data_IF_700556747529
#
_entry.id   IF_700556747529
#
_cell.length_a   1.000
_cell.length_b   1.000
_cell.length_c   1.000
_cell.angle_alpha   90.00
_cell.angle_beta   90.00
_cell.angle_gamma   90.00
#
_symmetry.space_group_name_H-M   'P 1'
#
loop_
_entity.id
_entity.type
_entity.pdbx_description
1 polymer ?
#
# COMPACT_ATOMS: atom_id res chain seq x y z
N UNK A 1 -19.35 -21.48 16.74
CA UNK A 1 -19.41 -19.96 15.32
C UNK A 1 -19.10 -20.25 13.83
N UNK A 2 -20.08 -19.97 13.11
CA UNK A 2 -20.08 -20.19 11.73
C UNK A 2 -18.77 -19.19 11.02
N UNK A 3 -18.08 -19.51 10.70
CA UNK A 3 -16.85 -18.58 9.93
C UNK A 3 -17.97 -17.62 8.91
N UNK A 4 -17.39 -16.36 8.70
CA UNK A 4 -18.02 -15.57 8.14
C UNK A 4 -18.00 -15.56 6.70
N UNK A 5 -18.24 -15.42 5.74
CA UNK A 5 -17.96 -15.66 4.54
C UNK A 5 -16.67 -14.86 4.12
N UNK A 6 -16.85 -13.80 4.41
CA UNK A 6 -16.14 -12.52 4.24
C UNK A 6 -14.89 -12.74 5.17
N UNK A 7 -14.47 -13.34 6.18
CA UNK A 7 -13.39 -13.63 7.05
C UNK A 7 -11.90 -13.85 6.12
N UNK A 8 -11.80 -14.38 4.86
CA UNK A 8 -10.96 -14.73 4.19
C UNK A 8 -10.13 -13.62 3.50
N UNK A 9 -11.43 -12.86 2.79
CA UNK A 9 -11.16 -11.66 2.31
C UNK A 9 -10.47 -10.54 3.31
N UNK A 10 -10.98 -10.65 4.20
CA UNK A 10 -10.53 -9.63 5.68
C UNK A 10 -8.74 -10.16 5.93
N UNK A 11 -8.68 -11.57 6.15
CA UNK A 11 -7.31 -11.87 6.18
C UNK A 11 -6.54 -11.47 5.02
N UNK A 12 -6.88 -11.72 3.58
CA UNK A 12 -6.06 -11.43 2.94
C UNK A 12 -5.62 -9.95 2.81
N UNK A 13 -6.72 -9.05 2.65
CA UNK A 13 -6.56 -7.69 3.04
C UNK A 13 -5.43 -7.36 3.76
N UNK A 14 -5.12 -7.80 5.37
CA UNK A 14 -4.89 -7.70 6.75
C UNK A 14 -3.32 -8.09 5.73
N UNK A 15 -3.37 -9.03 5.23
CA UNK A 15 -1.60 -9.86 4.62
C UNK A 15 -1.00 -9.13 3.69
N UNK A 16 -1.95 -8.85 2.72
CA UNK A 16 -1.56 -7.74 1.64
C UNK A 16 -1.00 -6.63 1.83
N UNK A 17 -1.85 -5.87 3.10
CA UNK A 17 -1.15 -4.69 3.94
C UNK A 17 0.19 -4.78 4.39
N UNK A 18 0.16 -5.82 5.15
CA UNK A 18 1.69 -6.04 5.27
C UNK A 18 2.46 -6.36 4.83
N UNK A 19 2.72 -7.16 3.51
CA UNK A 19 3.27 -7.70 2.04
C UNK A 19 3.57 -5.92 1.71
N UNK A 20 2.53 -5.17 1.50
CA UNK A 20 2.17 -4.00 1.01
C UNK A 20 4.15 -2.45 1.66
N UNK A 21 3.61 -2.77 2.86
CA UNK A 21 4.41 -2.32 3.96
C UNK A 21 6.02 -2.56 3.54
N UNK A 22 6.51 -3.82 3.88
CA UNK A 22 7.37 -4.57 3.24
C UNK A 22 8.07 -4.19 2.63
N UNK A 23 7.28 -3.99 1.38
CA UNK A 23 7.75 -3.81 0.14
C UNK A 23 7.86 -2.39 -0.11
N UNK A 24 7.18 -1.33 0.07
CA UNK A 24 7.31 -0.27 0.36
C UNK A 24 8.95 -0.05 1.22
N UNK A 25 9.02 -0.53 2.74
CA UNK A 25 10.61 -0.72 3.28
C UNK A 25 11.58 -0.88 2.57
N UNK A 26 11.31 -1.88 1.78
CA UNK A 26 12.41 -1.96 0.44
C UNK A 26 12.82 -1.90 -0.71
N UNK A 27 12.35 -0.65 -0.74
CA UNK A 27 11.72 0.11 -1.70
C UNK A 27 11.45 -0.76 -2.99
N UNK A 28 10.98 -1.97 -3.28
CA UNK A 28 10.29 -2.77 -4.12
C UNK A 28 9.20 -2.29 -4.73
N UNK A 29 8.95 -1.15 -5.37
CA UNK A 29 7.83 -0.43 -6.33
C UNK A 29 7.19 -1.20 -7.45
N UNK A 30 7.73 -2.17 -7.75
CA UNK A 30 7.32 -3.37 -8.58
C UNK A 30 6.22 -4.79 -7.77
N UNK A 31 6.90 -5.00 -6.82
CA UNK A 31 6.36 -5.69 -5.71
C UNK A 31 4.64 -4.58 -4.85
N UNK A 32 5.44 -3.33 -4.92
CA UNK A 32 3.98 -2.87 -3.98
C UNK A 32 2.72 -2.60 -4.82
N UNK A 33 3.50 -2.03 -6.45
CA UNK A 33 2.15 -2.35 -7.60
C UNK A 33 1.41 -3.67 -7.83
N UNK A 34 1.86 -4.43 -7.83
CA UNK A 34 1.45 -5.80 -7.80
C UNK A 34 0.29 -6.05 -6.56
N UNK A 35 0.91 -6.03 -5.43
CA UNK A 35 0.52 -5.89 -4.05
C UNK A 35 -0.64 -5.05 -3.84
N UNK A 36 -1.04 -4.13 -4.40
CA UNK A 36 -2.03 -2.80 -4.44
C UNK A 36 -3.16 -3.50 -5.55
N UNK A 37 -2.36 -4.06 -6.60
CA UNK A 37 -3.52 -4.96 -7.33
C UNK A 37 -4.22 -5.87 -6.84
N UNK A 38 -3.48 -6.58 -5.91
CA UNK A 38 -4.50 -8.06 -5.19
C UNK A 38 -4.97 -7.63 -4.33
N UNK A 39 -5.08 -6.17 -3.91
CA UNK A 39 -5.95 -5.51 -2.54
C UNK A 39 -6.85 -5.24 -3.31
N UNK A 40 -7.01 -4.53 -4.49
CA UNK A 40 -8.11 -4.16 -4.97
C UNK A 40 -9.25 -5.09 -5.60
N UNK A 41 -8.75 -6.55 -5.43
CA UNK A 41 -9.35 -7.41 -5.80
C UNK A 41 -10.39 -8.09 -4.68
N UNK A 42 -9.52 -7.99 -3.67
CA UNK A 42 -9.53 -7.91 -2.44
C UNK A 42 -11.23 -7.26 -2.36
N UNK A 43 -10.73 -6.24 -1.88
CA UNK A 43 -11.79 -4.91 -1.55
C UNK A 43 -13.30 -4.97 -2.78
N UNK A 44 -13.11 -5.33 -4.03
CA UNK A 44 -14.21 -5.17 -4.91
C UNK A 44 -14.82 -6.83 -4.61
N UNK A 45 -14.23 -7.78 -4.00
CA UNK A 45 -15.04 -9.46 -3.28
C UNK A 45 -15.85 -8.66 -2.17
N UNK A 46 -15.31 -7.72 -1.28
CA UNK A 46 -15.91 -6.88 -0.19
C UNK A 46 -17.13 -6.18 -0.07
N UNK A 47 -17.22 -5.65 -1.80
CA UNK A 47 -18.36 -5.22 -1.79
C UNK A 47 -19.66 -5.29 -2.15
N UNK A 48 -19.41 -7.13 -2.67
CA UNK A 48 -20.76 -8.12 -2.60
C UNK A 48 -21.10 -8.38 -1.28
N UNK A 49 -20.21 -8.04 0.00
CA UNK A 49 -20.53 -8.37 1.29
C UNK A 49 -21.79 -7.72 1.36
N UNK A 50 -23.13 -8.34 2.17
CA UNK A 50 -24.12 -7.35 2.59
C UNK A 50 -24.12 -6.87 3.69
N UNK A 51 -23.79 -5.17 4.13
CA UNK A 51 -23.60 -4.16 5.17
C UNK A 51 -23.80 -4.49 6.40
N UNK A 52 -25.07 -5.09 7.00
CA UNK A 52 -25.34 -5.99 7.87
C UNK A 52 -23.76 -6.77 8.66
N UNK A 53 -23.26 -7.36 7.78
CA UNK A 53 -22.36 -8.55 7.75
C UNK A 53 -20.84 -7.54 8.10
N UNK A 54 -20.82 -6.10 7.26
CA UNK A 54 -19.46 -5.65 7.29
C UNK A 54 -19.92 -4.74 8.50
N UNK A 55 -21.13 -4.58 9.13
CA UNK A 55 -20.49 -3.82 10.60
C UNK A 55 -19.79 -4.14 11.01
N UNK A 56 -19.70 -5.33 11.53
CA UNK A 56 -19.15 -6.27 12.57
C UNK A 56 -17.06 -5.96 12.34
N UNK A 57 -17.29 -5.63 11.26
CA UNK A 57 -15.34 -5.92 10.65
C UNK A 57 -15.00 -4.53 10.77
N UNK A 58 -16.24 -3.91 10.46
CA UNK A 58 -15.75 -2.16 10.82
C UNK A 58 -14.63 -1.46 10.81
N UNK A 59 -14.14 -2.18 12.25
CA UNK A 59 -13.25 -1.68 12.97
C UNK A 59 -11.58 -2.74 12.85
N UNK A 60 -11.96 -3.46 12.26
CA UNK A 60 -10.59 -4.29 11.28
C UNK A 60 -10.31 -3.18 9.49
N UNK A 61 -11.51 -3.05 8.71
CA UNK A 61 -11.44 -2.26 8.22
C UNK A 61 -10.50 -1.31 8.44
N UNK A 62 -11.32 -0.19 9.11
CA UNK A 62 -10.39 0.99 9.35
C UNK A 62 -9.10 0.89 9.76
N UNK A 63 -8.63 0.07 10.57
CA UNK A 63 -7.75 -0.09 11.04
C UNK A 63 -6.47 -0.16 9.62
N UNK A 64 -6.88 -1.31 8.74
CA UNK A 64 -6.34 -1.02 7.02
C UNK A 64 -6.57 -0.38 6.65
N UNK A 65 -7.22 0.71 6.55
CA UNK A 65 -7.76 2.04 5.79
C UNK A 65 -6.55 2.86 6.35
N UNK A 66 -6.31 3.26 7.50
CA UNK A 66 -5.27 4.01 7.83
C UNK A 66 -4.11 3.22 8.37
N UNK A 67 -3.51 2.50 8.12
CA UNK A 67 -2.39 1.46 7.44
C UNK A 67 -1.91 1.92 6.29
N UNK A 68 -2.90 1.55 5.13
CA UNK A 68 -2.72 1.90 3.88
C UNK A 68 -2.44 3.33 4.05
N UNK A 69 -3.09 4.54 4.52
CA UNK A 69 -3.10 5.92 4.11
C UNK A 69 -1.39 6.08 4.81
N UNK A 70 -0.98 6.03 5.99
CA UNK A 70 -0.04 5.65 6.37
C UNK A 70 1.43 5.64 5.10
N UNK A 71 1.32 4.35 4.91
CA UNK A 71 1.89 3.86 3.81
C UNK A 71 2.22 4.62 2.88
N UNK A 72 0.56 5.12 2.00
CA UNK A 72 0.86 5.86 1.02
C UNK A 72 1.51 7.39 0.84
N UNK A 73 1.42 8.21 2.59
CA UNK A 73 2.13 9.15 3.06
C UNK A 73 3.59 8.85 3.17
N UNK A 74 3.87 7.93 3.37
CA UNK A 74 5.11 7.88 3.82
C UNK A 74 6.17 7.23 2.27
N UNK A 75 5.43 6.97 0.97
CA UNK A 75 5.69 6.90 -0.33
C UNK A 75 5.76 7.80 -0.73
N UNK A 76 5.20 8.82 -0.61
CA UNK A 76 5.11 10.34 -1.43
C UNK A 76 6.44 10.85 -0.94
N UNK A 77 6.56 10.86 0.42
CA UNK A 77 7.73 11.38 1.22
C UNK A 77 9.17 10.68 0.84
N UNK A 78 9.44 9.68 0.42
CA UNK A 78 10.09 8.48 -0.25
C UNK A 78 10.75 9.39 -1.72
N UNK A 79 9.43 9.24 -2.73
CA UNK A 79 9.69 10.15 -3.67
C UNK A 79 9.92 11.68 -3.86
N UNK A 80 9.85 12.46 -2.77
CA UNK A 80 10.39 13.41 -2.91
C UNK A 80 11.56 14.01 -2.64
N UNK A 81 12.12 12.81 -1.73
CA UNK A 81 13.58 12.44 -1.53
C UNK A 81 14.23 12.03 -2.66
N UNK A 82 14.02 10.59 -3.28
CA UNK A 82 14.59 10.15 -4.64
C UNK A 82 14.44 11.12 -5.32
N UNK A 83 13.59 12.29 -5.82
CA UNK A 83 13.62 13.54 -6.80
C UNK A 83 14.39 14.31 -6.27
N UNK A 84 14.70 14.73 -4.79
CA UNK A 84 16.08 15.70 -4.62
C UNK A 84 17.11 15.57 -4.90
N UNK A 85 17.62 14.05 -4.70
CA UNK A 85 18.73 13.09 -4.80
C UNK A 85 18.81 13.45 -6.28
N UNK A 86 18.32 12.43 -7.73
CA UNK A 86 17.86 12.96 -9.02
C UNK A 86 18.42 14.32 -9.34
N UNK A 87 17.87 15.46 -8.60
CA UNK A 87 18.38 16.60 -9.12
C UNK A 87 19.99 17.00 -8.77
N UNK A 88 20.42 16.56 -7.19
CA UNK A 88 21.69 16.70 -7.18
C UNK A 88 22.56 16.26 -7.88
N UNK A 89 22.21 14.95 -8.25
CA UNK A 89 23.15 14.24 -8.94
C UNK A 89 22.84 14.36 -10.34
N UNK A 90 22.10 15.01 -11.13
CA UNK A 90 21.96 15.77 -12.43
C UNK A 90 22.81 16.99 -12.51
N UNK A 91 22.69 17.80 -11.33
CA UNK A 91 23.86 18.97 -10.86
C UNK A 91 25.03 18.83 -11.22
N UNK A 92 25.63 17.51 -10.12
CA UNK A 92 27.09 17.72 -10.25
C UNK A 92 27.32 16.89 -11.25
N UNK A 93 26.78 15.83 -12.55
CA UNK A 93 27.39 15.45 -13.92
C UNK A 93 27.63 16.58 -14.15
N UNK A 94 26.54 17.79 -14.30
CA UNK A 94 26.28 18.75 -15.35
C UNK A 94 27.39 19.43 -15.32
N UNK A 95 27.74 20.12 -14.13
CA UNK A 95 29.17 20.60 -13.81
C UNK A 95 30.52 19.71 -13.60
N UNK A 96 30.29 18.18 -13.90
CA UNK A 96 31.51 17.22 -14.18
C UNK A 96 32.19 17.85 -16.00
N UNK A 97 30.53 17.63 -16.40
CA UNK A 97 30.98 17.15 -18.26
C UNK A 97 31.02 18.82 -18.45
N UNK A 98 31.14 20.09 -17.63
CA UNK A 98 31.36 21.56 -18.44
C UNK A 98 32.88 21.61 -18.36
N UNK A 99 33.53 20.97 -17.62
CA UNK A 99 35.01 20.85 -17.01
C UNK A 99 35.76 20.11 -18.36
#
# INVERSE_FOLDING_TARGET
MTPRLHDPLLVALEQAQEALEAALQDADFDAAERIDLDMQACLAGLSDVPAAQIRHDLARLTAIMGRHRQARDDLVAQLACLQRDQRRTRAVLAAYAKN
#
